data_IF_135621044402
#
_entry.id   IF_135621044402
#
_cell.length_a   1.000
_cell.length_b   1.000
_cell.length_c   1.000
_cell.angle_alpha   90.00
_cell.angle_beta   90.00
_cell.angle_gamma   90.00
#
_symmetry.space_group_name_H-M   'P 1'
#
loop_
_entity.id
_entity.type
_entity.pdbx_description
1 polymer ?
#
# COMPACT_ATOMS: atom_id res chain seq x y z
N UNK A 1 -24.20 7.91 -2.43
CA UNK A 1 -22.73 7.49 -1.94
C UNK A 1 -22.63 7.17 -1.17
N UNK A 2 -22.33 5.47 -0.53
CA UNK A 2 -21.54 5.53 0.53
C UNK A 2 -20.67 6.04 1.12
N UNK A 3 -20.70 6.85 1.90
CA UNK A 3 -19.61 7.66 2.68
C UNK A 3 -18.83 6.18 3.21
N UNK A 4 -17.34 6.68 2.51
CA UNK A 4 -16.82 5.38 2.75
C UNK A 4 -16.18 5.42 4.70
N UNK A 5 -16.48 4.66 5.28
CA UNK A 5 -16.09 4.58 6.69
C UNK A 5 -14.66 5.01 7.14
N UNK A 6 -14.06 5.48 7.87
CA UNK A 6 -12.87 5.19 8.47
C UNK A 6 -12.34 3.75 8.98
N UNK A 7 -12.87 3.07 9.31
CA UNK A 7 -13.11 1.65 9.29
C UNK A 7 -12.90 0.66 7.87
N UNK A 8 -13.52 0.77 6.87
CA UNK A 8 -13.32 0.67 4.96
C UNK A 8 -11.86 1.35 5.07
N UNK A 9 -11.76 2.39 4.59
CA UNK A 9 -10.40 3.02 4.58
C UNK A 9 -9.34 2.65 5.30
N UNK A 10 -9.32 2.08 6.87
CA UNK A 10 -7.94 1.08 7.17
C UNK A 10 -7.98 -0.14 7.12
N UNK A 11 -9.23 -1.04 6.52
CA UNK A 11 -9.42 -2.25 6.05
C UNK A 11 -8.67 -1.83 4.62
N UNK A 12 -8.82 -0.88 3.87
CA UNK A 12 -8.03 -1.03 2.46
C UNK A 12 -6.90 -0.94 2.39
N UNK A 13 -6.26 0.04 3.29
CA UNK A 13 -5.05 0.30 3.62
C UNK A 13 -4.16 -0.67 4.27
N UNK A 14 -4.36 -1.76 4.98
CA UNK A 14 -4.12 -3.15 5.49
C UNK A 14 -4.20 -4.25 4.09
N UNK A 15 -4.83 -4.36 3.52
CA UNK A 15 -5.26 -4.98 2.47
C UNK A 15 -4.06 -4.60 1.65
N UNK A 16 -3.54 -3.16 1.09
CA UNK A 16 -3.09 -2.61 -0.22
C UNK A 16 -1.61 -2.76 1.11
N UNK A 17 -1.37 -3.12 2.29
CA UNK A 17 0.30 -3.26 2.41
C UNK A 17 0.73 -4.55 2.12
N UNK A 18 -0.37 -5.68 2.98
CA UNK A 18 -0.50 -6.63 2.75
C UNK A 18 -0.05 -7.53 0.92
N UNK A 19 -0.72 -6.80 0.02
CA UNK A 19 -0.46 -7.05 -1.24
C UNK A 19 1.27 -6.55 -1.89
N UNK A 20 1.40 -5.31 -1.52
CA UNK A 20 2.69 -4.30 -1.89
C UNK A 20 3.96 -5.54 -1.25
N UNK A 21 3.41 -6.00 0.36
CA UNK A 21 4.65 -6.74 0.60
C UNK A 21 4.83 -8.06 -0.20
N UNK A 22 3.59 -8.76 -0.38
CA UNK A 22 3.31 -10.03 -1.39
C UNK A 22 4.20 -10.13 -2.67
N UNK A 23 4.20 -8.57 -3.27
CA UNK A 23 4.84 -8.43 -4.72
C UNK A 23 5.64 -7.92 -4.56
N UNK A 24 6.43 -7.69 -3.28
CA UNK A 24 7.89 -7.24 -3.14
C UNK A 24 8.43 -8.92 -3.10
N UNK A 25 8.24 -9.83 -2.17
CA UNK A 25 8.29 -11.28 -2.21
C UNK A 25 8.44 -12.20 -3.78
N UNK A 26 7.40 -11.49 -4.25
CA UNK A 26 7.33 -12.53 -5.84
C UNK A 26 8.57 -11.94 -6.67
N UNK A 27 8.68 -10.79 -6.60
CA UNK A 27 9.77 -9.87 -7.17
C UNK A 27 11.39 -10.47 -6.70
N UNK A 28 11.12 -10.64 -5.54
CA UNK A 28 12.95 -11.23 -4.97
C UNK A 28 12.71 -12.70 -4.77
N UNK A 29 11.81 -13.35 -5.18
CA UNK A 29 11.69 -14.89 -6.00
C UNK A 29 11.89 -14.92 -7.60
N UNK A 30 12.24 -13.80 -7.93
CA UNK A 30 12.62 -13.84 -9.39
C UNK A 30 11.27 -13.87 -10.48
N UNK A 31 10.87 -13.68 -9.91
CA UNK A 31 9.37 -13.48 -10.82
C UNK A 31 9.17 -12.54 -11.58
N UNK A 32 8.56 -12.34 -12.95
CA UNK A 32 8.66 -11.28 -14.03
C UNK A 32 9.82 -10.16 -14.42
N UNK A 33 10.74 -11.42 -14.43
CA UNK A 33 12.38 -10.21 -14.36
C UNK A 33 12.48 -9.45 -15.71
N UNK A 34 11.26 -9.24 -16.69
CA UNK A 34 11.48 -8.17 -17.55
C UNK A 34 10.89 -6.93 -17.02
N UNK A 35 9.85 -7.32 -15.99
CA UNK A 35 9.09 -6.26 -15.13
C UNK A 35 9.70 -5.96 -13.81
N UNK A 36 10.70 -6.36 -13.40
CA UNK A 36 11.02 -6.36 -11.93
C UNK A 36 11.62 -4.90 -11.60
N UNK A 37 12.18 -4.20 -12.39
CA UNK A 37 12.31 -2.38 -12.21
C UNK A 37 10.64 -1.98 -12.32
N UNK A 38 10.02 -1.98 -13.13
CA UNK A 38 8.72 -1.05 -13.18
C UNK A 38 8.15 -1.47 -11.75
N UNK A 39 8.05 -2.88 -11.70
CA UNK A 39 7.62 -3.61 -10.42
C UNK A 39 7.88 -2.92 -9.10
N UNK A 40 9.17 -2.92 -9.23
CA UNK A 40 9.99 -2.64 -7.75
C UNK A 40 9.49 -0.69 -7.39
N UNK A 41 9.78 -0.07 -8.10
CA UNK A 41 9.43 1.60 -8.72
C UNK A 41 7.95 1.64 -7.94
N UNK A 42 6.96 0.33 -8.66
CA UNK A 42 5.72 0.54 -8.02
C UNK A 42 5.33 0.28 -6.67
N UNK A 43 6.07 -0.85 -6.25
CA UNK A 43 5.99 -1.27 -4.78
C UNK A 43 6.32 0.05 -4.24
N UNK A 44 7.02 0.61 -4.34
CA UNK A 44 8.15 2.06 -3.83
C UNK A 44 7.28 2.94 -3.78
N UNK A 45 6.31 3.65 -4.76
CA UNK A 45 5.02 4.54 -4.79
C UNK A 45 4.10 3.89 -3.86
N UNK A 46 3.67 2.63 -4.11
CA UNK A 46 2.75 1.93 -2.96
C UNK A 46 3.22 2.39 -1.31
N UNK A 47 4.37 1.97 -1.14
CA UNK A 47 5.20 2.16 0.27
C UNK A 47 4.96 3.32 0.59
N UNK A 48 5.51 4.75 -0.13
CA UNK A 48 5.19 6.22 0.37
C UNK A 48 3.70 6.16 0.18
N UNK A 49 2.68 6.04 -0.44
CA UNK A 49 1.81 6.53 -0.56
C UNK A 49 0.61 5.90 0.78
N UNK A 50 0.41 4.47 1.24
CA UNK A 50 0.45 4.29 2.61
C UNK A 50 1.17 4.89 3.85
N UNK A 51 2.29 5.13 3.90
CA UNK A 51 3.05 5.99 5.43
C UNK A 51 2.18 7.26 4.76
N UNK A 52 2.01 7.88 3.93
CA UNK A 52 1.63 9.37 3.88
C UNK A 52 0.01 9.10 4.48
N UNK A 53 -0.52 8.22 3.68
CA UNK A 53 -2.46 7.85 4.46
C UNK A 53 -2.57 7.22 5.69
N UNK A 54 -1.52 6.64 6.29
CA UNK A 54 -0.97 6.79 7.90
C UNK A 54 -1.15 7.98 8.43
N UNK A 55 -0.40 8.71 8.14
CA UNK A 55 -0.22 9.97 8.71
C UNK A 55 -1.31 10.84 8.83
N UNK A 56 -1.81 10.46 7.62
CA UNK A 56 -3.51 11.45 7.71
C UNK A 56 -4.42 10.75 8.44
N UNK A 57 -4.43 9.60 8.71
CA UNK A 57 -5.62 9.01 9.79
C UNK A 57 -5.18 9.45 11.16
N UNK A 58 -3.23 9.57 11.54
CA UNK A 58 -3.17 9.74 13.34
C UNK A 58 -3.35 11.22 13.07
N UNK A 59 -3.67 11.99 12.27
CA UNK A 59 -3.79 13.41 12.36
C UNK A 59 -5.29 13.81 12.42
N UNK A 60 -6.34 12.82 11.72
CA UNK A 60 -7.76 12.88 11.91
C UNK A 60 -8.19 12.34 13.31
N UNK A 61 -7.38 11.48 13.82
CA UNK A 61 -8.04 10.43 14.81
C UNK A 61 -7.60 11.59 16.02
N UNK A 62 -6.93 12.20 15.91
CA UNK A 62 -5.75 13.94 17.40
C UNK A 62 -7.07 14.83 17.58
N UNK A 63 -7.96 14.92 16.00
CA UNK A 63 -9.00 16.14 16.43
C UNK A 63 -10.54 15.88 17.01
#
# INVERSE_FOLDING_TARGET
MPESSPEQLQQLLQQLDADRAWLLQQIDGGRWPELRLDLAALERELGQMLSRAGDLQEESGRR
#
